data_IF_987391509345
#
_entry.id   IF_987391509345
#
_cell.length_a   1.000
_cell.length_b   1.000
_cell.length_c   1.000
_cell.angle_alpha   90.00
_cell.angle_beta   90.00
_cell.angle_gamma   90.00
#
_symmetry.space_group_name_H-M   'P 1'
#
loop_
_entity.id
_entity.type
_entity.pdbx_description
1 polymer ?
#
# COMPACT_ATOMS: atom_id res chain seq x y z
N UNK A 1 -18.70 -35.73 -66.68
CA UNK A 1 -17.48 -34.97 -65.50
C UNK A 1 -18.51 -34.07 -64.64
N UNK A 2 -18.14 -35.09 -63.49
CA UNK A 2 -19.17 -34.36 -62.21
C UNK A 2 -18.13 -33.57 -61.69
N UNK A 3 -18.18 -32.63 -61.43
CA UNK A 3 -17.27 -31.50 -60.42
C UNK A 3 -17.50 -31.50 -59.24
N UNK A 4 -16.91 -32.24 -57.88
CA UNK A 4 -17.14 -32.29 -56.24
C UNK A 4 -16.65 -31.11 -55.84
N UNK A 5 -17.07 -30.01 -55.72
CA UNK A 5 -16.79 -28.83 -54.83
C UNK A 5 -16.52 -29.29 -53.60
N UNK A 6 -15.51 -29.04 -52.73
CA UNK A 6 -15.80 -29.84 -51.64
C UNK A 6 -16.24 -28.63 -50.36
N UNK A 7 -17.51 -28.78 -49.84
CA UNK A 7 -18.15 -27.79 -48.96
C UNK A 7 -17.35 -28.32 -47.65
N UNK A 8 -16.71 -26.65 -46.91
CA UNK A 8 -16.05 -26.35 -45.91
C UNK A 8 -17.43 -26.51 -44.83
N UNK A 9 -17.59 -27.03 -43.90
CA UNK A 9 -17.99 -26.46 -42.12
C UNK A 9 -17.11 -26.16 -41.41
N UNK A 10 -17.63 -25.05 -41.31
CA UNK A 10 -16.46 -24.03 -40.15
C UNK A 10 -17.86 -24.37 -38.72
N UNK A 11 -17.30 -24.76 -38.18
CA UNK A 11 -17.34 -24.62 -36.91
C UNK A 11 -16.93 -23.48 -36.20
N UNK A 12 -17.25 -22.73 -35.75
CA UNK A 12 -16.98 -21.61 -34.51
C UNK A 12 -16.64 -21.98 -33.17
N UNK A 13 -15.40 -21.98 -32.96
CA UNK A 13 -15.74 -22.69 -31.39
C UNK A 13 -16.15 -21.56 -30.81
N UNK A 14 -16.93 -21.79 -29.45
CA UNK A 14 -18.07 -21.52 -28.72
C UNK A 14 -16.95 -20.35 -27.82
N UNK A 15 -16.85 -19.07 -28.30
CA UNK A 15 -16.23 -18.24 -27.18
C UNK A 15 -16.37 -18.08 -25.80
N UNK A 16 -15.61 -19.36 -24.91
CA UNK A 16 -15.24 -19.14 -23.58
C UNK A 16 -15.20 -17.99 -23.22
N UNK A 17 -16.51 -16.73 -23.05
CA UNK A 17 -16.41 -15.69 -22.12
C UNK A 17 -15.38 -16.21 -21.06
N UNK A 18 -14.59 -15.98 -20.47
CA UNK A 18 -13.80 -15.75 -19.22
C UNK A 18 -14.53 -14.75 -18.69
N UNK A 19 -15.10 -15.27 -17.62
CA UNK A 19 -15.91 -14.79 -16.21
C UNK A 19 -14.40 -14.16 -15.48
N UNK A 20 -13.88 -12.94 -15.42
CA UNK A 20 -12.77 -12.61 -14.70
C UNK A 20 -13.36 -12.97 -13.33
N UNK A 21 -13.83 -13.84 -12.21
CA UNK A 21 -13.94 -13.35 -10.88
C UNK A 21 -12.80 -12.21 -9.93
N UNK A 22 -13.85 -10.91 -10.69
CA UNK A 22 -13.17 -10.06 -10.03
C UNK A 22 -12.76 -9.79 -8.38
N UNK A 23 -11.35 -9.80 -8.28
CA UNK A 23 -11.59 -9.43 -6.91
C UNK A 23 -11.33 -7.53 -6.69
N UNK A 24 -12.30 -7.21 -6.08
CA UNK A 24 -12.78 -5.91 -6.62
C UNK A 24 -11.58 -4.97 -6.22
N UNK A 25 -10.98 -4.19 -6.69
CA UNK A 25 -9.83 -3.31 -6.39
C UNK A 25 -10.56 -2.16 -5.12
N UNK A 26 -9.42 -1.22 -5.01
CA UNK A 26 -9.45 -0.27 -3.95
C UNK A 26 -10.98 0.49 -4.31
N UNK A 27 -10.70 0.43 -5.80
CA UNK A 27 -11.51 1.38 -6.64
C UNK A 27 -12.56 0.97 -6.84
N UNK A 28 -12.88 -0.28 -7.48
CA UNK A 28 -13.62 -0.89 -7.75
C UNK A 28 -14.95 -0.66 -5.88
N UNK A 29 -14.39 -0.97 -4.87
CA UNK A 29 -15.33 -0.61 -3.73
C UNK A 29 -15.18 0.43 -3.15
N UNK A 30 -14.30 1.58 -3.51
CA UNK A 30 -14.87 3.28 -3.41
C UNK A 30 -16.09 3.31 -5.01
N UNK A 31 -16.10 2.95 -6.03
CA UNK A 31 -17.36 2.76 -6.75
C UNK A 31 -18.34 2.55 -6.32
N UNK A 32 -18.23 1.09 -5.66
CA UNK A 32 -19.66 0.49 -5.10
C UNK A 32 -19.69 0.78 -3.98
N UNK A 33 -19.52 1.47 -3.20
CA UNK A 33 -19.74 2.46 -2.05
C UNK A 33 -21.00 3.54 -2.84
N UNK A 34 -20.14 4.29 -3.58
CA UNK A 34 -20.73 5.52 -4.30
C UNK A 34 -21.83 5.26 -4.86
N UNK A 35 -22.18 4.06 -5.34
CA UNK A 35 -23.25 3.28 -6.04
C UNK A 35 -23.75 2.87 -5.17
N UNK A 36 -24.22 2.38 -3.83
CA UNK A 36 -24.68 2.50 -3.00
C UNK A 36 -25.19 3.10 -2.15
N UNK A 37 -24.79 4.00 -1.57
CA UNK A 37 -25.20 5.81 -0.82
C UNK A 37 -26.00 6.46 -2.23
N UNK A 38 -25.75 6.26 -3.45
CA UNK A 38 -26.53 7.36 -4.76
C UNK A 38 -27.64 6.83 -5.41
N UNK A 39 -27.84 4.96 -4.61
CA UNK A 39 -29.16 4.13 -4.64
C UNK A 39 -30.40 4.86 -4.01
N UNK A 40 -29.76 5.39 -2.70
CA UNK A 40 -30.58 5.64 -1.78
C UNK A 40 -31.46 7.60 -1.86
N UNK A 41 -32.51 7.73 -1.34
CA UNK A 41 -32.74 8.41 -1.44
C UNK A 41 -31.86 9.74 -0.74
N UNK A 42 -31.37 11.08 -1.28
CA UNK A 42 -30.23 11.60 -1.37
C UNK A 42 -30.96 12.56 0.02
N UNK A 43 -32.16 13.25 -0.27
CA UNK A 43 -32.83 13.89 0.79
C UNK A 43 -32.28 13.41 2.36
N UNK A 44 -31.42 11.98 2.77
CA UNK A 44 -30.95 11.71 3.79
C UNK A 44 -29.59 12.24 4.16
N UNK A 45 -29.02 12.65 3.20
CA UNK A 45 -27.67 12.70 3.31
C UNK A 45 -27.17 13.99 3.03
N UNK A 46 -28.07 14.91 2.35
CA UNK A 46 -27.90 16.46 1.87
C UNK A 46 -27.63 16.81 2.93
N UNK A 47 -26.72 17.36 3.34
CA UNK A 47 -26.19 18.75 4.67
C UNK A 47 -25.77 18.25 6.07
N UNK A 48 -26.13 16.31 5.63
CA UNK A 48 -26.13 15.80 6.56
C UNK A 48 -24.67 14.79 7.03
N UNK A 49 -23.52 15.38 7.49
CA UNK A 49 -22.40 14.74 7.11
C UNK A 49 -21.98 13.57 8.06
N UNK A 50 -22.71 13.79 9.38
CA UNK A 50 -23.00 12.30 10.43
C UNK A 50 -23.53 11.00 10.01
N UNK A 51 -24.76 11.77 9.37
CA UNK A 51 -25.76 10.79 8.82
C UNK A 51 -24.65 10.06 7.66
N UNK A 52 -24.47 10.46 6.96
CA UNK A 52 -23.20 10.27 5.93
C UNK A 52 -21.55 9.30 6.15
N UNK A 53 -21.32 9.83 6.85
CA UNK A 53 -20.24 9.01 7.70
C UNK A 53 -21.03 7.53 8.55
N UNK A 54 -22.13 7.74 9.20
CA UNK A 54 -22.22 6.66 9.83
C UNK A 54 -22.60 5.10 8.39
N UNK A 55 -23.23 5.99 7.52
CA UNK A 55 -24.02 5.13 6.76
C UNK A 55 -22.85 4.77 5.73
N UNK A 56 -21.64 5.66 5.37
CA UNK A 56 -20.21 4.62 4.46
C UNK A 56 -19.58 3.87 5.58
N UNK A 57 -19.87 4.05 6.97
CA UNK A 57 -19.34 2.84 8.18
C UNK A 57 -19.71 1.76 7.82
N UNK A 58 -21.08 1.86 7.73
CA UNK A 58 -22.00 0.21 8.02
C UNK A 58 -21.68 -0.16 6.41
N UNK A 59 -21.29 0.36 5.62
CA UNK A 59 -21.31 0.15 4.15
C UNK A 59 -19.70 -1.10 4.50
N UNK A 60 -18.52 0.17 5.02
CA UNK A 60 -17.51 -0.40 5.61
C UNK A 60 -17.30 -1.55 6.20
N UNK A 61 -18.31 -1.94 6.89
CA UNK A 61 -17.96 -2.88 7.67
C UNK A 61 -18.58 -4.14 6.96
N UNK A 62 -19.47 -4.06 6.45
CA UNK A 62 -19.82 -5.39 5.22
C UNK A 62 -19.03 -5.38 4.13
N UNK A 63 -18.06 -4.58 3.95
CA UNK A 63 -16.90 -5.14 2.30
C UNK A 63 -15.45 -4.75 2.95
N UNK A 64 -15.56 -4.90 4.33
CA UNK A 64 -13.81 -4.48 5.31
C UNK A 64 -13.39 -3.56 4.27
N UNK A 65 -13.81 -2.19 4.25
CA UNK A 65 -13.00 -0.92 3.57
C UNK A 65 -12.12 -0.56 4.67
N UNK A 66 -10.85 0.15 4.15
CA UNK A 66 -10.00 0.27 5.44
C UNK A 66 -10.45 1.93 5.30
N UNK A 67 -11.18 2.29 5.79
CA UNK A 67 -11.45 3.48 6.83
C UNK A 67 -11.36 3.90 7.57
N UNK A 68 -11.42 4.87 8.37
CA UNK A 68 -11.03 6.03 9.75
C UNK A 68 -12.66 5.78 10.00
N UNK A 69 -12.33 4.48 11.42
CA UNK A 69 -13.76 4.18 12.29
C UNK A 69 -13.90 4.98 13.29
N UNK A 70 -15.17 5.05 13.84
CA UNK A 70 -15.92 5.86 14.62
C UNK A 70 -14.92 5.78 15.75
N UNK A 71 -14.30 4.83 16.69
CA UNK A 71 -13.23 4.69 17.77
C UNK A 71 -12.80 5.55 17.67
N UNK A 72 -11.85 5.24 16.81
CA UNK A 72 -10.78 6.36 16.19
C UNK A 72 -11.09 7.88 16.24
N UNK A 73 -11.68 7.93 15.45
CA UNK A 73 -12.73 9.31 15.35
C UNK A 73 -13.32 9.63 16.41
N UNK A 74 -13.46 9.33 17.46
CA UNK A 74 -13.76 9.89 18.61
C UNK A 74 -12.70 10.60 19.61
N UNK A 75 -11.89 9.43 19.69
CA UNK A 75 -10.38 10.16 20.17
C UNK A 75 -10.22 11.72 19.46
N UNK A 76 -9.76 11.44 18.22
CA UNK A 76 -9.27 12.42 17.16
C UNK A 76 -10.31 13.66 17.15
N UNK A 77 -11.33 13.83 17.55
CA UNK A 77 -12.10 14.89 17.97
C UNK A 77 -12.74 15.29 19.29
N UNK A 78 -11.75 14.10 19.96
CA UNK A 78 -11.54 15.06 21.64
C UNK A 78 -10.34 15.78 21.46
N UNK A 79 -9.40 15.41 20.96
CA UNK A 79 -7.82 15.72 21.07
C UNK A 79 -8.46 17.57 19.92
N UNK A 80 -8.94 17.57 19.34
CA UNK A 80 -9.60 18.76 18.31
C UNK A 80 -10.19 19.98 19.11
N UNK A 81 -11.30 19.06 19.75
CA UNK A 81 -12.01 19.95 21.13
C UNK A 81 -11.26 21.04 22.22
N UNK A 82 -10.00 20.10 22.43
CA UNK A 82 -8.90 20.25 23.49
C UNK A 82 -8.21 21.77 22.85
N UNK A 83 -8.20 21.69 21.62
CA UNK A 83 -7.16 22.78 21.46
C UNK A 83 -7.96 24.38 21.52
N UNK A 84 -7.18 25.48 21.40
CA UNK A 84 -7.39 26.40 22.01
C UNK A 84 -6.05 27.14 20.94
N UNK A 85 -6.43 28.62 20.19
CA UNK A 85 -8.05 28.70 19.76
C UNK A 85 -8.98 27.28 19.33
N UNK A 86 -9.73 27.48 18.98
CA UNK A 86 -10.23 26.10 17.93
C UNK A 86 -10.19 26.44 16.72
N UNK A 87 -9.13 24.99 15.59
CA UNK A 87 -8.59 24.61 14.64
C UNK A 87 -9.93 24.93 13.22
N UNK A 88 -8.70 25.65 12.68
CA UNK A 88 -9.21 26.19 10.90
C UNK A 88 -8.98 25.66 10.13
N UNK A 89 -7.46 25.57 10.31
CA UNK A 89 -6.88 24.24 8.94
C UNK A 89 -6.88 23.05 9.18
N UNK A 90 -7.18 22.35 8.45
CA UNK A 90 -6.41 20.59 8.60
C UNK A 90 -5.94 20.04 7.55
N UNK A 91 -5.15 19.64 7.37
CA UNK A 91 -4.28 18.95 6.10
C UNK A 91 -4.07 17.44 6.61
N UNK A 92 -4.62 16.85 5.47
CA UNK A 92 -5.02 15.16 5.40
C UNK A 92 -4.36 14.45 4.12
N UNK A 93 -3.62 13.37 4.89
CA UNK A 93 -2.52 12.75 3.87
C UNK A 93 -3.30 11.29 3.43
N UNK A 94 -4.19 10.89 2.61
CA UNK A 94 -4.80 9.94 2.27
C UNK A 94 -6.52 10.33 2.81
N UNK A 95 -6.72 10.76 1.41
CA UNK A 95 -8.80 10.63 1.56
C UNK A 95 -9.53 9.61 1.23
N UNK A 96 -8.85 8.41 0.62
CA UNK A 96 -9.65 7.55 0.11
C UNK A 96 -10.95 7.97 -0.46
N UNK A 97 -11.95 7.23 0.36
CA UNK A 97 -13.66 8.04 -0.13
C UNK A 97 -14.21 9.22 0.51
N UNK A 98 -13.33 9.37 1.39
CA UNK A 98 -13.53 11.04 2.02
C UNK A 98 -13.91 10.89 3.40
N UNK A 99 -14.06 9.78 3.81
CA UNK A 99 -15.18 9.41 5.47
C UNK A 99 -14.39 10.46 6.42
N UNK A 100 -13.12 10.33 6.61
CA UNK A 100 -12.15 10.84 7.48
C UNK A 100 -12.62 12.66 6.91
N UNK A 101 -12.17 12.90 5.93
CA UNK A 101 -12.51 14.11 5.43
C UNK A 101 -13.81 14.93 5.48
N UNK A 102 -15.17 14.01 5.35
CA UNK A 102 -16.26 14.72 5.66
C UNK A 102 -16.58 14.77 7.34
N UNK A 103 -16.22 13.98 8.05
CA UNK A 103 -15.66 13.58 9.58
C UNK A 103 -15.15 15.03 10.09
N UNK A 104 -14.08 15.27 9.10
CA UNK A 104 -13.26 16.47 9.97
C UNK A 104 -13.79 18.25 9.35
N UNK A 105 -14.79 17.93 8.45
CA UNK A 105 -15.66 18.82 7.86
C UNK A 105 -16.51 19.13 9.13
N UNK A 106 -17.25 18.03 9.21
CA UNK A 106 -18.22 17.96 10.31
C UNK A 106 -18.12 18.69 11.69
N UNK A 107 -16.60 18.25 11.87
CA UNK A 107 -16.14 18.42 13.53
C UNK A 107 -15.79 20.21 13.19
N UNK A 108 -15.21 20.86 12.49
CA UNK A 108 -14.94 22.31 12.31
C UNK A 108 -16.50 22.64 12.27
N UNK A 109 -17.60 22.10 11.70
CA UNK A 109 -18.39 22.76 11.85
C UNK A 109 -19.29 22.97 13.23
N UNK A 110 -19.12 21.87 13.93
CA UNK A 110 -19.33 21.82 15.36
C UNK A 110 -18.68 22.34 15.85
N UNK A 111 -17.53 22.81 16.15
CA UNK A 111 -16.41 23.83 16.67
C UNK A 111 -16.83 25.02 16.00
N UNK A 112 -17.18 25.69 15.11
CA UNK A 112 -17.68 27.02 14.84
C UNK A 112 -18.96 27.72 14.75
N UNK A 113 -19.87 26.29 15.18
CA UNK A 113 -21.34 26.35 15.01
C UNK A 113 -21.68 27.33 14.25
N UNK A 114 -21.32 26.57 12.70
CA UNK A 114 -21.49 26.42 11.51
C UNK A 114 -21.01 27.69 11.04
N UNK A 115 -20.28 28.20 11.90
CA UNK A 115 -19.49 29.44 10.57
C UNK A 115 -18.42 29.25 10.18
N UNK A 116 -18.19 28.36 9.53
CA UNK A 116 -16.86 28.06 8.81
C UNK A 116 -16.22 28.12 7.18
N UNK A 117 -16.75 30.18 7.02
CA UNK A 117 -16.20 30.44 6.06
C UNK A 117 -14.07 30.49 6.07
N UNK A 118 -13.46 30.47 7.20
CA UNK A 118 -11.85 31.03 7.21
C UNK A 118 -11.72 29.66 7.60
N UNK A 119 -12.58 28.28 7.67
CA UNK A 119 -11.89 26.78 7.93
C UNK A 119 -11.79 26.39 6.59
N UNK A 120 -10.39 25.00 6.37
CA UNK A 120 -10.24 24.71 5.41
C UNK A 120 -9.61 23.29 5.53
N UNK A 121 -10.58 22.74 5.40
CA UNK A 121 -9.97 21.00 4.91
C UNK A 121 -8.96 20.95 3.97
N UNK A 122 -8.09 20.36 3.64
CA UNK A 122 -7.38 19.66 2.43
C UNK A 122 -6.91 18.36 2.31
N UNK A 123 -7.11 17.58 1.45
CA UNK A 123 -6.97 16.36 1.59
C UNK A 123 -6.24 15.62 0.28
N UNK A 124 -5.15 14.72 0.63
CA UNK A 124 -4.44 14.59 -0.87
C UNK A 124 -4.93 12.64 -0.85
N UNK A 125 -5.28 12.85 -2.66
CA UNK A 125 -5.85 11.42 -2.96
C UNK A 125 -4.96 11.19 -4.47
N UNK A 126 -4.69 9.95 -4.85
CA UNK A 126 -3.41 9.58 -5.41
C UNK A 126 -4.31 9.34 -6.59
N UNK A 127 -5.22 8.42 -6.30
CA UNK A 127 -6.21 7.61 -7.22
C UNK A 127 -7.27 8.24 -7.67
N UNK A 128 -7.49 8.94 -8.82
CA UNK A 128 -8.66 9.86 -9.75
C UNK A 128 -10.02 9.16 -9.51
N UNK A 129 -10.11 8.00 -9.24
CA UNK A 129 -11.40 7.15 -8.98
C UNK A 129 -11.92 7.31 -7.49
N UNK A 130 -10.99 7.31 -6.82
CA UNK A 130 -11.07 7.76 -5.24
C UNK A 130 -11.05 9.05 -4.65
N UNK A 131 -10.70 9.78 -5.23
CA UNK A 131 -10.64 11.71 -5.44
C UNK A 131 -12.26 11.79 -5.97
N UNK A 132 -12.39 10.99 -6.73
CA UNK A 132 -13.81 11.82 -7.45
C UNK A 132 -15.23 11.22 -6.75
N UNK A 133 -14.67 9.94 -5.99
CA UNK A 133 -16.05 9.44 -4.94
C UNK A 133 -16.23 10.31 -3.85
N UNK A 134 -15.16 10.55 -3.36
CA UNK A 134 -14.92 11.51 -1.89
C UNK A 134 -15.36 13.11 -2.66
N UNK A 135 -15.05 13.87 -3.68
CA UNK A 135 -15.35 14.67 -4.04
C UNK A 135 -17.01 15.16 -4.14
N UNK A 136 -17.53 13.84 -4.63
CA UNK A 136 -19.18 13.65 -5.13
C UNK A 136 -19.93 13.09 -3.74
N UNK A 137 -19.00 12.45 -2.22
CA UNK A 137 -19.80 12.61 -1.16
C UNK A 137 -19.49 13.61 -0.07
N UNK A 138 -18.41 13.99 -0.42
CA UNK A 138 -18.47 15.91 0.34
C UNK A 138 -19.42 17.01 -0.18
N UNK A 139 -19.83 16.59 -1.34
CA UNK A 139 -21.01 17.16 -2.22
C UNK A 139 -22.44 17.27 -1.26
N UNK A 140 -22.57 16.18 -1.30
CA UNK A 140 -23.63 15.00 -0.76
C UNK A 140 -23.91 15.75 0.93
N UNK A 141 -22.70 15.69 1.36
CA UNK A 141 -22.77 15.85 2.63
C UNK A 141 -22.52 17.99 2.84
N UNK A 142 -22.58 18.89 1.58
CA UNK A 142 -23.10 19.83 1.98
C UNK A 142 -21.68 20.45 2.47
N UNK A 143 -20.80 20.23 2.21
CA UNK A 143 -19.24 20.34 2.51
C UNK A 143 -18.19 20.73 1.40
N UNK A 144 -18.37 20.59 0.31
CA UNK A 144 -17.69 21.50 -0.80
C UNK A 144 -16.87 22.53 -0.66
N UNK A 145 -17.37 23.97 0.08
CA UNK A 145 -16.72 24.73 0.34
C UNK A 145 -15.76 24.89 1.23
N UNK A 146 -16.17 23.58 2.11
CA UNK A 146 -14.89 23.46 3.37
C UNK A 146 -13.88 22.93 2.91
N UNK A 147 -14.22 21.51 2.87
CA UNK A 147 -13.58 19.94 2.34
C UNK A 147 -12.64 19.94 1.09
N UNK A 148 -11.78 20.37 0.74
CA UNK A 148 -11.15 20.64 -0.70
C UNK A 148 -10.46 19.32 -1.09
N UNK A 149 -10.53 18.31 -2.26
CA UNK A 149 -10.40 17.07 -2.45
C UNK A 149 -9.09 17.35 -3.62
N UNK A 150 -8.17 17.21 -2.80
CA UNK A 150 -6.69 17.29 -4.25
C UNK A 150 -6.52 15.60 -4.64
N UNK A 151 -6.66 16.08 -6.36
CA UNK A 151 -6.14 14.68 -6.75
C UNK A 151 -4.35 14.80 -7.45
N UNK A 152 -3.85 13.88 -6.75
CA UNK A 152 -2.00 13.68 -7.18
C UNK A 152 -1.47 13.41 -5.69
N UNK A 153 0.07 13.23 -5.91
CA UNK A 153 0.49 13.14 -4.91
C UNK A 153 0.30 14.49 -4.14
N UNK A 154 0.30 13.69 -2.87
CA UNK A 154 0.49 14.36 -1.71
C UNK A 154 1.54 15.61 -0.99
N UNK A 155 2.55 15.56 -1.31
CA UNK A 155 3.96 16.11 -1.41
C UNK A 155 3.94 17.52 -2.46
N UNK A 156 3.45 16.90 -3.65
CA UNK A 156 2.90 17.89 -4.81
C UNK A 156 2.05 19.00 -4.89
N UNK A 157 0.94 18.30 -4.21
CA UNK A 157 -0.29 19.07 -4.19
C UNK A 157 -0.63 19.79 -2.88
N UNK A 158 0.55 19.92 -1.86
CA UNK A 158 0.77 20.84 -1.08
C UNK A 158 1.84 21.88 -1.17
N UNK A 159 3.04 21.50 -2.13
CA UNK A 159 3.62 22.53 -2.16
C UNK A 159 2.81 23.88 -3.21
N UNK A 160 2.33 22.90 -4.29
CA UNK A 160 1.00 23.92 -4.68
C UNK A 160 0.25 24.93 -4.30
N UNK A 161 -0.38 24.24 -2.45
CA UNK A 161 -1.38 25.10 -2.30
C UNK A 161 -0.66 26.54 -1.59
N UNK A 162 0.67 25.60 -1.11
CA UNK A 162 1.19 26.70 -0.42
C UNK A 162 1.86 28.01 -1.13
N UNK A 163 2.38 27.81 -2.36
CA UNK A 163 2.98 28.27 -3.35
C UNK A 163 1.96 29.47 -3.67
N UNK A 164 0.37 29.25 -3.73
CA UNK A 164 -0.44 29.95 -4.24
C UNK A 164 -0.55 30.30 -2.93
N UNK A 165 -0.05 30.40 -1.73
CA UNK A 165 -0.55 31.43 -0.77
C UNK A 165 -2.17 30.66 0.06
N UNK A 166 -2.37 29.24 -0.65
CA UNK A 166 -3.99 28.64 0.19
C UNK A 166 -3.51 28.31 1.78
N UNK A 167 -2.52 27.39 1.72
CA UNK A 167 -2.21 27.28 3.01
C UNK A 167 -0.33 28.22 3.64
N UNK A 168 -0.92 28.90 4.01
CA UNK A 168 0.39 30.05 4.62
C UNK A 168 0.88 29.16 5.56
N UNK A 169 2.64 29.55 5.98
CA UNK A 169 3.28 29.41 7.25
C UNK A 169 2.79 29.61 8.06
N UNK A 170 2.69 28.66 9.36
CA UNK A 170 2.05 28.58 10.84
C UNK A 170 0.67 28.50 10.68
N UNK A 171 0.15 28.28 9.63
CA UNK A 171 -1.71 28.42 9.68
C UNK A 171 -1.97 26.81 9.98
N UNK A 172 -1.27 26.15 9.69
CA UNK A 172 -2.32 24.63 9.98
C UNK A 172 -1.64 24.22 11.51
N UNK A 173 -3.21 24.10 11.92
CA UNK A 173 -3.89 23.46 13.31
C UNK A 173 -3.77 21.97 13.09
N UNK A 174 -4.46 21.75 12.41
CA UNK A 174 -3.97 19.75 12.79
C UNK A 174 -3.29 19.47 11.30
N UNK A 175 -2.44 18.26 11.15
CA UNK A 175 -2.34 17.54 10.40
C UNK A 175 -2.58 16.02 10.70
N UNK A 176 -3.05 14.94 9.69
CA UNK A 176 -3.84 14.22 9.75
C UNK A 176 -2.89 12.86 8.96
N UNK A 177 -2.56 12.08 9.06
CA UNK A 177 -1.54 10.86 8.06
C UNK A 177 -2.52 9.45 8.15
N UNK A 178 -3.06 9.19 7.08
CA UNK A 178 -3.44 7.87 7.37
C UNK A 178 -3.80 7.15 5.49
N UNK A 179 -2.37 7.77 5.07
CA UNK A 179 -1.78 6.92 3.26
C UNK A 179 -0.86 5.48 4.09
N UNK A 180 -0.20 5.77 2.75
CA UNK A 180 1.22 4.90 3.14
C UNK A 180 2.08 4.82 3.94
N UNK A 181 2.24 4.34 4.78
CA UNK A 181 3.13 4.30 6.19
C UNK A 181 4.60 4.92 5.73
N UNK A 182 5.36 4.66 4.52
CA UNK A 182 6.71 4.57 3.96
C UNK A 182 6.31 6.76 4.03
N UNK A 183 5.55 6.96 3.45
CA UNK A 183 5.38 8.99 3.52
C UNK A 183 5.33 9.53 4.80
N UNK A 184 5.06 8.92 5.92
CA UNK A 184 4.74 9.72 6.78
C UNK A 184 5.59 10.67 7.35
N UNK A 185 7.02 10.13 7.24
CA UNK A 185 7.90 11.02 7.53
C UNK A 185 8.62 11.75 6.80
N UNK A 186 8.30 11.78 5.33
CA UNK A 186 9.00 12.76 4.21
C UNK A 186 8.13 13.70 4.24
N UNK A 187 6.49 13.55 4.32
CA UNK A 187 5.53 13.97 4.45
C UNK A 187 5.47 15.06 5.70
N UNK A 188 5.71 14.72 7.00
CA UNK A 188 6.12 15.08 7.87
C UNK A 188 6.85 16.35 7.97
N UNK A 189 8.27 16.13 7.23
CA UNK A 189 9.47 16.75 7.25
C UNK A 189 8.88 17.91 6.07
N UNK A 190 8.59 17.68 5.15
CA UNK A 190 7.98 18.57 4.32
C UNK A 190 6.86 19.57 4.78
N UNK A 191 6.32 19.39 5.59
CA UNK A 191 5.16 20.30 6.30
C UNK A 191 6.29 20.99 6.96
N UNK A 192 7.57 20.71 8.09
CA UNK A 192 8.00 21.51 8.91
C UNK A 192 8.87 22.30 8.12
N UNK A 193 9.40 21.79 7.17
CA UNK A 193 10.54 22.72 5.93
C UNK A 193 9.68 24.03 5.51
N UNK A 194 8.22 23.65 5.01
CA UNK A 194 6.94 24.73 4.41
C UNK A 194 6.71 25.47 5.88
N UNK A 195 7.18 25.10 6.81
CA UNK A 195 7.11 26.10 8.07
C UNK A 195 5.14 26.15 8.56
N UNK A 196 5.22 25.16 8.38
CA UNK A 196 3.23 25.20 8.15
C UNK A 196 2.86 24.69 9.65
N UNK A 197 3.05 23.95 10.47
CA UNK A 197 3.07 24.40 12.07
C UNK A 197 3.68 25.72 13.01
N UNK A 198 2.45 26.07 13.68
CA UNK A 198 2.75 26.87 14.93
C UNK A 198 2.68 25.83 16.16
N UNK A 199 2.79 26.67 17.26
CA UNK A 199 3.07 25.92 18.42
C UNK A 199 1.68 25.84 19.00
N UNK A 200 1.56 24.96 19.13
CA UNK A 200 0.29 24.09 19.64
C UNK A 200 -0.47 23.47 18.18
N UNK A 201 0.03 22.85 17.50
CA UNK A 201 -0.41 22.14 15.99
C UNK A 201 -0.33 21.36 16.39
N UNK A 202 -1.80 20.16 16.09
CA UNK A 202 -1.57 18.68 16.48
C UNK A 202 -1.33 17.96 15.09
N UNK A 203 -0.81 16.75 15.56
CA UNK A 203 -0.13 15.77 14.39
C UNK A 203 -1.01 14.35 15.35
N UNK A 204 -1.85 14.20 14.44
CA UNK A 204 -2.26 12.36 14.43
C UNK A 204 -1.85 11.89 13.59
N UNK A 205 -1.22 10.73 13.71
CA UNK A 205 -1.13 9.07 12.59
C UNK A 205 -1.94 8.31 12.56
N UNK A 206 -2.49 7.57 11.97
CA UNK A 206 -3.08 6.35 12.06
C UNK A 206 -2.42 5.22 11.89
N UNK A 207 -2.61 4.04 12.46
CA UNK A 207 -2.12 2.75 11.71
C UNK A 207 -0.37 2.36 12.04
N UNK A 208 0.16 3.21 13.13
CA UNK A 208 1.73 3.59 13.59
C UNK A 208 2.05 2.47 13.66
N UNK A 209 1.39 1.77 14.52
CA UNK A 209 1.74 -0.09 15.37
C UNK A 209 1.72 -0.66 14.36
N UNK A 210 0.76 -0.70 13.83
CA UNK A 210 0.24 -2.09 12.59
C UNK A 210 -0.91 -1.34 11.41
N UNK A 211 0.11 -1.34 10.19
CA UNK A 211 1.18 -2.38 9.75
C UNK A 211 2.25 -1.38 10.52
N UNK A 212 2.72 -0.19 10.64
CA UNK A 212 3.05 0.32 11.45
C UNK A 212 4.47 1.59 10.72
N UNK A 213 4.67 2.43 11.67
CA UNK A 213 5.83 3.86 10.64
C UNK A 213 6.93 3.82 11.73
N UNK A 214 7.84 3.13 11.74
CA UNK A 214 8.56 2.97 12.27
C UNK A 214 9.51 4.43 12.59
N UNK A 215 10.41 4.98 11.36
CA UNK A 215 10.94 5.90 10.70
C UNK A 215 10.43 7.51 11.46
N UNK A 216 8.95 7.22 11.09
CA UNK A 216 8.13 8.76 11.62
C UNK A 216 8.51 8.58 13.45
N UNK A 217 7.50 6.97 13.69
CA UNK A 217 7.50 6.68 14.90
C UNK A 217 8.90 7.33 16.04
N UNK A 218 10.00 6.98 15.38
CA UNK A 218 11.54 7.15 15.74
C UNK A 218 11.88 8.82 16.02
N UNK A 219 11.32 9.39 14.69
CA UNK A 219 11.59 11.12 14.40
C UNK A 219 10.64 11.98 15.52
N UNK A 220 9.36 11.26 15.81
CA UNK A 220 8.32 12.31 16.77
C UNK A 220 8.69 12.01 18.01
N UNK A 221 9.17 10.67 18.49
CA UNK A 221 9.32 10.51 19.96
C UNK A 221 10.89 11.16 20.11
N UNK A 222 11.97 11.09 19.36
CA UNK A 222 13.07 11.85 19.60
C UNK A 222 12.96 13.52 19.27
N UNK A 223 11.55 14.07 19.15
CA UNK A 223 11.45 15.50 19.16
C UNK A 223 11.59 15.71 17.90
N UNK A 224 11.28 15.57 16.89
CA UNK A 224 11.89 16.15 15.52
C UNK A 224 13.27 16.10 15.44
N UNK A 225 13.62 17.30 14.75
CA UNK A 225 15.08 17.69 13.90
C UNK A 225 16.30 18.03 15.29
N UNK A 226 15.65 18.35 16.56
CA UNK A 226 16.16 19.14 17.17
C UNK A 226 17.26 20.41 17.61
N UNK A 227 17.13 20.91 16.68
CA UNK A 227 17.52 22.49 16.70
C UNK A 227 16.59 23.85 17.28
N UNK A 228 17.64 25.10 17.14
CA UNK A 228 16.86 25.99 17.69
C UNK A 228 15.52 26.79 16.61
N UNK A 229 14.80 26.79 16.61
CA UNK A 229 13.58 27.52 15.42
C UNK A 229 13.46 25.82 14.78
N UNK A 230 13.37 24.44 14.89
CA UNK A 230 12.75 23.52 14.73
C UNK A 230 11.70 23.01 15.07
N UNK A 231 10.66 22.50 14.66
CA UNK A 231 9.55 22.07 14.92
C UNK A 231 10.10 20.79 16.22
N UNK A 232 9.35 20.57 17.47
CA UNK A 232 9.22 20.16 18.60
C UNK A 232 8.18 19.38 18.30
N UNK A 233 8.06 17.87 19.08
CA UNK A 233 6.91 16.62 19.13
C UNK A 233 6.89 16.42 20.85
N UNK A 234 5.69 16.61 21.06
CA UNK A 234 5.68 16.10 22.29
C UNK A 234 4.36 14.84 22.06
N UNK A 235 4.93 13.43 21.74
CA UNK A 235 4.45 12.20 21.26
C UNK A 235 3.67 11.36 22.36
N UNK A 236 2.22 11.17 22.03
CA UNK A 236 1.23 10.20 22.88
C UNK A 236 0.68 9.33 21.98
N UNK A 237 0.62 8.03 22.27
CA UNK A 237 -0.34 6.59 21.72
C UNK A 237 -1.47 6.77 22.52
N UNK A 238 -2.65 7.03 21.30
CA UNK A 238 -3.67 6.68 22.13
C UNK A 238 -4.48 5.16 21.78
N UNK A 239 -4.82 4.55 22.29
CA UNK A 239 -5.63 3.22 21.95
C UNK A 239 -6.84 3.40 22.61
N UNK A 240 -7.62 3.18 20.78
CA UNK A 240 -9.40 2.83 20.58
C UNK A 240 -10.16 1.43 21.34
N UNK A 241 -10.43 1.48 22.17
CA UNK A 241 -11.43 0.31 22.69
C UNK A 241 -12.03 -0.34 21.37
N UNK A 242 -12.01 -1.31 21.08
CA UNK A 242 -12.59 -2.09 20.31
C UNK A 242 -14.09 -2.32 20.99
N UNK A 243 -15.15 -2.06 20.45
CA UNK A 243 -16.77 -3.03 20.92
C UNK A 243 -16.42 -4.14 21.19
N UNK A 244 -17.23 -4.63 22.07
CA UNK A 244 -17.06 -5.93 22.50
C UNK A 244 -17.96 -6.95 21.32
N UNK A 245 -16.87 -7.54 20.46
CA UNK A 245 -17.45 -8.15 19.21
C UNK A 245 -15.65 -9.22 19.47
N UNK A 246 -15.15 -8.60 19.05
CA UNK A 246 -13.26 -9.06 19.00
C UNK A 246 -12.53 -8.49 20.00
N UNK A 247 -11.80 -9.24 20.79
CA UNK A 247 -10.36 -8.87 21.73
C UNK A 247 -9.82 -8.02 20.75
N UNK A 248 -9.50 -6.95 21.13
CA UNK A 248 -8.41 -6.05 20.59
C UNK A 248 -7.35 -6.91 20.81
N UNK A 249 -6.10 -6.43 20.14
CA UNK A 249 -4.78 -7.69 19.81
C UNK A 249 -4.08 -7.29 21.22
N UNK A 250 -3.99 -5.91 21.72
CA UNK A 250 -3.34 -5.88 22.79
C UNK A 250 -4.26 -6.50 24.15
N UNK A 251 -5.11 -7.23 24.40
CA UNK A 251 -5.63 -7.64 25.61
C UNK A 251 -5.33 -8.71 25.22
N UNK A 252 -4.83 -9.73 24.17
CA UNK A 252 -4.61 -10.97 23.97
C UNK A 252 -3.29 -10.77 23.93
N UNK A 253 -2.08 -10.08 23.96
CA UNK A 253 -0.93 -10.26 24.53
C UNK A 253 -0.62 -10.40 25.82
N UNK A 254 -1.24 -9.95 26.47
CA UNK A 254 -1.33 -9.69 28.03
C UNK A 254 -1.58 -10.65 28.81
N UNK A 255 -2.26 -11.27 28.08
CA UNK A 255 -2.00 -13.05 28.57
C UNK A 255 -1.09 -13.74 28.08
N UNK A 256 -0.87 -13.93 27.31
CA UNK A 256 0.80 -14.46 27.03
C UNK A 256 1.73 -14.08 27.47
N UNK A 257 2.15 -12.67 28.44
CA UNK A 257 3.06 -12.91 28.75
C UNK A 257 2.92 -13.27 30.81
N UNK A 258 1.57 -14.03 30.89
CA UNK A 258 1.26 -14.70 32.37
C UNK A 258 1.97 -16.06 32.01
N UNK A 259 2.19 -16.63 31.47
CA UNK A 259 2.33 -18.29 31.47
C UNK A 259 3.46 -18.28 32.25
N UNK A 260 3.66 -19.58 32.51
CA UNK A 260 5.21 -19.46 33.22
C UNK A 260 5.75 -20.50 32.39
N UNK A 261 6.90 -20.04 32.33
CA UNK A 261 8.19 -20.89 31.44
C UNK A 261 7.94 -22.17 32.63
N UNK A 262 7.59 -23.30 31.49
CA UNK A 262 8.00 -25.00 32.14
C UNK A 262 8.97 -25.42 31.78
N UNK A 263 10.28 -25.64 31.97
CA UNK A 263 11.12 -26.18 31.76
C UNK A 263 10.98 -27.84 32.19
N UNK A 264 11.71 -28.73 31.21
CA UNK A 264 12.04 -30.10 31.06
C UNK A 264 11.17 -31.00 30.60
N UNK A 265 10.84 -31.74 29.58
CA UNK A 265 10.16 -32.63 29.38
C UNK A 265 10.98 -34.19 30.03
N UNK A 266 10.44 -35.44 30.47
CA UNK A 266 11.07 -36.73 29.70
C UNK A 266 9.39 -37.21 28.87
N UNK A 267 9.62 -38.15 28.34
CA UNK A 267 9.14 -38.58 27.31
C UNK A 267 9.08 -40.58 27.86
N UNK A 268 7.81 -41.21 28.29
CA UNK A 268 7.10 -41.96 27.23
C UNK A 268 6.47 -42.84 26.98
N UNK A 269 5.90 -43.09 25.67
CA UNK A 269 5.48 -44.53 25.21
C UNK A 269 3.99 -45.27 25.50
N UNK A 270 3.14 -45.74 24.09
CA UNK A 270 2.56 -46.83 24.48
C UNK A 270 1.00 -47.05 24.31
N UNK A 271 0.40 -46.71 22.96
CA UNK A 271 -0.64 -47.60 23.32
C UNK A 271 -2.09 -47.07 22.40
N UNK A 272 -2.53 -47.36 21.37
CA UNK A 272 -3.44 -47.38 20.33
C UNK A 272 -4.78 -48.05 20.98
N UNK A 273 -5.66 -47.97 20.50
CA UNK A 273 -7.34 -48.36 20.89
C UNK A 273 -8.53 -47.20 20.21
N UNK A 274 -8.92 -46.99 19.45
CA UNK A 274 -10.70 -46.93 19.06
C UNK A 274 -11.41 -45.93 19.21
N UNK A 275 -11.65 -45.48 17.72
CA UNK A 275 -12.84 -44.65 17.84
C UNK A 275 -13.95 -45.22 17.64
N UNK A 276 -15.04 -44.76 18.61
CA UNK A 276 -15.75 -43.97 17.79
C UNK A 276 -16.57 -42.66 17.71
N UNK A 277 -17.42 -42.29 16.70
CA UNK A 277 -18.21 -41.30 16.34
C UNK A 277 -18.85 -40.13 16.65
N UNK A 278 -18.52 -38.97 16.87
CA UNK A 278 -19.55 -38.17 17.36
C UNK A 278 -20.30 -37.05 16.63
N UNK A 279 -21.70 -37.50 16.18
CA UNK A 279 -22.68 -36.65 15.89
C UNK A 279 -22.22 -34.91 15.83
N UNK A 280 -22.73 -34.45 14.73
CA UNK A 280 -22.34 -33.59 14.55
C UNK A 280 -23.16 -32.49 15.27
N UNK A 281 -22.12 -31.64 15.91
CA UNK A 281 -22.89 -30.20 16.13
C UNK A 281 -22.14 -29.39 17.01
N UNK A 282 -21.71 -28.09 17.07
CA UNK A 282 -21.38 -27.16 17.58
C UNK A 282 -19.80 -26.75 17.44
N UNK A 283 -19.49 -25.54 17.73
CA UNK A 283 -17.58 -24.71 17.36
C UNK A 283 -17.70 -24.62 15.65
N UNK A 284 -17.97 -23.56 15.60
CA UNK A 284 -17.32 -22.56 14.29
C UNK A 284 -16.17 -21.97 15.26
N UNK A 285 -15.37 -22.37 14.55
CA UNK A 285 -13.80 -22.19 15.78
C UNK A 285 -13.46 -21.18 14.40
N UNK A 286 -13.25 -19.70 15.19
CA UNK A 286 -12.65 -18.57 14.52
C UNK A 286 -10.98 -18.41 14.74
N UNK A 287 -10.63 -19.00 13.95
CA UNK A 287 -8.93 -18.40 14.38
C UNK A 287 -8.04 -18.78 12.67
N UNK A 288 -7.69 -17.85 11.67
CA UNK A 288 -6.44 -18.22 11.00
C UNK A 288 -6.44 -17.57 9.50
N UNK A 289 -5.84 -16.07 9.48
CA UNK A 289 -5.86 -15.50 8.84
C UNK A 289 -4.82 -14.36 8.62
N UNK A 290 -3.38 -15.44 8.77
CA UNK A 290 -2.32 -14.74 9.03
C UNK A 290 -0.90 -15.92 8.43
N UNK A 291 -1.27 -16.51 7.52
CA UNK A 291 -0.70 -17.34 7.05
C UNK A 291 0.55 -16.99 5.80
N UNK A 292 1.84 -17.58 5.96
CA UNK A 292 2.30 -17.19 4.47
C UNK A 292 1.94 -19.09 3.95
N UNK A 293 1.62 -18.85 2.65
CA UNK A 293 1.21 -20.26 2.04
C UNK A 293 2.61 -21.13 1.27
N UNK A 294 3.17 -20.34 0.54
CA UNK A 294 5.03 -20.52 0.06
C UNK A 294 5.86 -20.22 -0.11
N UNK A 295 6.58 -19.80 0.01
CA UNK A 295 8.16 -19.14 -1.07
C UNK A 295 9.13 -20.20 -1.70
N UNK A 296 9.00 -19.08 -3.15
CA UNK A 296 9.51 -19.75 -4.14
C UNK A 296 10.76 -18.62 -4.29
N UNK A 297 12.20 -19.01 -4.71
CA UNK A 297 13.31 -18.26 -4.89
C UNK A 297 13.36 -18.84 -6.34
N UNK A 298 14.07 -17.42 -7.09
CA UNK A 298 14.18 -17.79 -8.79
C UNK A 298 14.99 -17.13 -9.14
N UNK A 299 16.57 -17.38 -9.96
CA UNK A 299 17.48 -16.91 -10.19
C UNK A 299 17.54 -15.90 -10.98
N UNK A 300 18.11 -15.49 -11.30
CA UNK A 300 18.18 -14.29 -12.11
C UNK A 300 18.26 -14.61 -13.71
N UNK A 301 17.90 -15.40 -14.43
CA UNK A 301 17.53 -16.32 -15.46
C UNK A 301 16.29 -16.81 -15.55
N UNK A 302 15.35 -16.66 -14.41
CA UNK A 302 14.54 -17.44 -14.59
C UNK A 302 14.11 -18.75 -13.91
N UNK A 303 15.29 -19.62 -13.80
CA UNK A 303 15.37 -20.97 -12.92
C UNK A 303 14.65 -20.58 -11.60
N UNK A 304 14.10 -21.82 -11.26
CA UNK A 304 13.71 -22.29 -9.96
C UNK A 304 14.87 -22.64 -9.00
N UNK A 305 15.00 -22.35 -8.28
CA UNK A 305 16.80 -22.49 -7.14
C UNK A 305 16.10 -22.63 -5.43
N UNK A 306 14.22 -22.24 -5.06
CA UNK A 306 13.66 -22.91 -3.80
C UNK A 306 12.16 -22.97 -4.04
N UNK A 307 11.87 -23.53 -3.62
CA UNK A 307 10.28 -23.65 -3.43
C UNK A 307 10.18 -24.27 -1.73
N UNK A 308 9.43 -24.06 -1.31
CA UNK A 308 8.76 -24.67 0.57
C UNK A 308 7.42 -23.75 0.46
N UNK A 309 6.55 -25.20 0.52
CA UNK A 309 5.63 -24.97 1.19
C UNK A 309 5.44 -24.48 2.81
N UNK A 310 4.35 -24.14 3.14
CA UNK A 310 3.95 -24.06 4.61
C UNK A 310 3.10 -24.27 5.50
N UNK A 311 2.00 -24.23 4.55
CA UNK A 311 0.51 -24.36 4.99
C UNK A 311 -0.19 -25.26 3.99
N UNK A 312 -0.83 -25.73 4.11
CA UNK A 312 -2.18 -26.41 3.51
C UNK A 312 -3.13 -24.89 2.62
N UNK A 313 -3.41 -24.53 1.87
CA UNK A 313 -4.01 -23.41 1.21
C UNK A 313 -4.13 -23.39 -0.11
N UNK A 314 -2.93 -23.49 -0.61
CA UNK A 314 -3.00 -23.74 -2.21
C UNK A 314 -2.85 -25.15 -2.88
N UNK A 315 -3.35 -24.90 -4.00
CA UNK A 315 -3.42 -26.35 -4.71
C UNK A 315 -1.92 -26.91 -5.11
N UNK A 316 -1.41 -27.98 -4.10
CA UNK A 316 0.18 -28.46 -4.65
C UNK A 316 0.32 -28.53 -6.13
N UNK A 317 1.36 -27.90 -6.72
CA UNK A 317 2.14 -28.16 -7.73
C UNK A 317 3.13 -29.11 -8.15
N UNK A 318 3.28 -29.58 -9.52
CA UNK A 318 4.24 -30.72 -9.22
C UNK A 318 5.69 -29.77 -9.59
N UNK A 319 6.85 -30.43 -9.45
CA UNK A 319 7.94 -29.86 -9.82
C UNK A 319 7.90 -29.47 -11.23
N UNK A 320 7.85 -29.66 -12.20
CA UNK A 320 7.91 -29.19 -13.51
C UNK A 320 6.43 -28.19 -13.39
N UNK A 321 5.25 -27.93 -12.76
CA UNK A 321 4.34 -26.72 -13.00
C UNK A 321 5.40 -25.57 -11.94
N UNK A 322 5.58 -25.76 -11.04
CA UNK A 322 6.72 -24.63 -10.49
C UNK A 322 8.29 -23.87 -11.29
N UNK A 323 8.72 -24.95 -12.17
CA UNK A 323 9.56 -24.75 -13.36
C UNK A 323 9.01 -23.90 -14.03
N UNK A 324 7.60 -24.15 -14.54
CA UNK A 324 7.00 -23.48 -15.74
C UNK A 324 6.28 -22.60 -14.95
N UNK A 325 5.82 -21.89 -13.86
CA UNK A 325 5.69 -20.91 -13.09
C UNK A 325 6.82 -19.94 -12.78
N UNK A 326 7.88 -20.69 -12.81
CA UNK A 326 9.21 -19.72 -12.62
C UNK A 326 9.73 -19.16 -13.50
N UNK A 327 9.52 -19.64 -14.73
CA UNK A 327 10.15 -19.13 -16.13
C UNK A 327 9.00 -18.15 -16.64
N UNK A 328 7.45 -18.45 -16.41
CA UNK A 328 6.70 -17.56 -16.63
C UNK A 328 6.58 -16.44 -16.47
N UNK A 329 7.05 -16.29 -14.40
CA UNK A 329 7.12 -14.89 -14.16
C UNK A 329 8.09 -14.27 -14.58
N UNK A 330 9.01 -15.33 -14.61
CA UNK A 330 10.82 -14.13 -14.88
C UNK A 330 10.22 -13.34 -16.12
N UNK A 331 9.68 -14.02 -17.57
CA UNK A 331 9.44 -13.26 -18.94
C UNK A 331 8.21 -12.47 -18.33
N UNK A 332 7.13 -12.12 -17.80
CA UNK A 332 6.19 -11.53 -17.49
C UNK A 332 6.83 -10.18 -16.55
N UNK A 333 7.50 -10.38 -15.91
CA UNK A 333 8.41 -9.34 -14.86
C UNK A 333 9.68 -8.29 -15.79
N UNK A 334 10.09 -9.24 -17.05
CA UNK A 334 10.90 -8.89 -17.77
C UNK A 334 9.69 -8.01 -18.66
N UNK A 335 8.70 -8.37 -18.85
CA UNK A 335 7.81 -7.77 -20.59
C UNK A 335 7.51 -6.47 -19.57
N UNK A 336 6.78 -6.72 -17.99
CA UNK A 336 6.38 -5.48 -17.47
C UNK A 336 7.45 -4.29 -17.16
N UNK A 337 8.42 -4.91 -16.85
CA UNK A 337 9.54 -3.56 -17.25
C UNK A 337 10.25 -2.86 -18.32
N UNK A 338 9.37 -3.25 -19.71
CA UNK A 338 9.72 -3.10 -20.57
C UNK A 338 8.63 -1.81 -21.68
N UNK A 339 7.09 -2.41 -20.87
CA UNK A 339 6.07 -1.37 -21.34
C UNK A 339 5.84 -0.35 -20.04
N UNK A 340 6.56 -0.04 -18.82
CA UNK A 340 6.73 1.48 -18.46
C UNK A 340 6.41 2.59 -19.06
N UNK A 341 5.38 3.28 -18.80
CA UNK A 341 5.09 4.40 -19.68
C UNK A 341 6.59 5.27 -20.27
N UNK A 342 6.74 5.82 -21.46
CA UNK A 342 7.36 6.83 -21.67
C UNK A 342 7.16 8.13 -21.95
N UNK A 343 7.37 8.82 -21.14
CA UNK A 343 6.98 10.36 -20.95
C UNK A 343 7.41 11.11 -22.15
N UNK A 344 7.35 11.47 -23.64
CA UNK A 344 7.60 12.30 -24.42
C UNK A 344 8.54 13.76 -23.59
N UNK A 345 9.78 14.20 -23.56
CA UNK A 345 10.31 15.71 -23.77
C UNK A 345 10.30 16.26 -24.32
N UNK A 346 9.68 17.25 -24.71
CA UNK A 346 9.91 18.27 -25.47
C UNK A 346 11.38 18.86 -25.78
N UNK A 347 11.43 18.74 -26.55
CA UNK A 347 13.50 19.41 -27.24
C UNK A 347 13.05 21.00 -27.25
N UNK A 348 14.40 21.11 -26.72
CA UNK A 348 14.68 22.66 -26.23
C UNK A 348 14.60 23.10 -27.74
N UNK A 349 14.32 24.41 -27.87
CA UNK A 349 14.17 25.62 -29.17
C UNK A 349 15.81 25.46 -29.30
N UNK A 350 16.59 25.62 -30.71
CA UNK A 350 17.61 26.26 -30.88
C UNK A 350 17.69 27.23 -30.38
N UNK A 351 18.81 27.93 -29.82
CA UNK A 351 19.36 29.28 -29.23
C UNK A 351 19.73 29.81 -30.61
N UNK A 352 19.72 30.75 -31.66
CA UNK A 352 20.45 31.53 -32.64
C UNK A 352 21.73 31.88 -32.13
N UNK A 353 23.16 31.47 -33.03
CA UNK A 353 23.90 32.18 -32.18
C UNK A 353 24.57 33.34 -33.19
N UNK A 354 24.95 34.11 -32.13
CA UNK A 354 25.66 35.40 -32.28
C UNK A 354 26.88 35.20 -32.57
N UNK A 355 27.37 36.21 -33.62
CA UNK A 355 28.73 36.16 -34.10
C UNK A 355 29.61 36.59 -33.36
N UNK A 356 30.91 36.22 -33.69
CA UNK A 356 32.08 36.30 -33.59
C UNK A 356 33.16 35.29 -34.07
N UNK A 357 34.26 36.06 -34.73
CA UNK A 357 35.14 35.55 -35.80
C UNK A 357 36.44 34.90 -35.33
N UNK A 358 36.61 34.00 -36.57
CA UNK A 358 38.02 34.00 -36.46
C UNK A 358 38.99 32.52 -35.89
N UNK A 359 39.38 31.63 -36.19
CA UNK A 359 40.69 31.65 -37.28
C UNK A 359 39.97 29.96 -37.42
N UNK A 360 41.38 29.51 -38.41
CA UNK A 360 41.38 28.77 -39.63
C UNK A 360 42.33 27.77 -38.86
N UNK A 361 41.87 26.22 -39.09
CA UNK A 361 43.35 25.55 -39.38
C UNK A 361 42.72 24.17 -40.05
N UNK A 362 43.18 23.73 -41.21
CA UNK A 362 42.65 22.52 -42.43
C UNK A 362 43.47 21.52 -41.66
N UNK A 363 42.51 20.20 -41.68
CA UNK A 363 42.95 18.53 -41.86
C UNK A 363 41.67 17.66 -42.38
N UNK A 364 41.38 17.10 -43.82
CA UNK A 364 41.39 15.80 -44.15
C UNK A 364 39.77 15.46 -44.21
N UNK A 365 39.43 14.98 -45.56
CA UNK A 365 37.93 14.58 -45.44
C UNK A 365 38.20 12.78 -45.19
N UNK A 366 37.39 12.38 -44.06
CA UNK A 366 36.93 10.90 -44.18
C UNK A 366 35.93 10.62 -43.50
N UNK A 367 34.85 9.88 -43.59
CA UNK A 367 33.78 9.57 -42.64
C UNK A 367 32.17 10.07 -43.13
N UNK A 368 31.83 9.52 -43.95
CA UNK A 368 29.99 9.43 -44.30
C UNK A 368 29.60 9.07 -43.13
N UNK A 369 29.13 10.19 -42.86
CA UNK A 369 27.90 9.71 -41.60
C UNK A 369 26.44 10.11 -42.03
N UNK A 370 26.26 9.10 -42.05
CA UNK A 370 24.69 9.04 -42.11
C UNK A 370 23.84 9.84 -41.28
N UNK A 371 22.63 11.22 -41.66
CA UNK A 371 21.84 11.34 -40.20
C UNK A 371 21.40 10.35 -39.19
N UNK A 372 21.66 10.13 -38.58
CA UNK A 372 21.16 9.59 -37.17
C UNK A 372 20.00 10.20 -36.79
N UNK A 373 18.46 10.02 -37.30
CA UNK A 373 17.54 10.46 -36.51
C UNK A 373 17.17 10.73 -34.92
N UNK A 374 16.87 12.30 -34.96
CA UNK A 374 17.24 12.53 -33.04
C UNK A 374 16.42 12.22 -32.82
N UNK A 375 17.03 10.59 -31.79
CA UNK A 375 16.54 10.36 -30.66
C UNK A 375 15.06 10.99 -29.98
N UNK A 376 13.99 11.38 -30.09
CA UNK A 376 12.93 11.47 -29.57
C UNK A 376 13.02 11.27 -27.97
N UNK A 377 13.80 12.64 -27.15
CA UNK A 377 14.11 12.33 -25.78
C UNK A 377 12.89 12.31 -24.72
N UNK A 378 12.81 10.47 -24.43
CA UNK A 378 11.63 10.52 -23.28
C UNK A 378 12.19 10.32 -21.72
N UNK A 379 11.46 10.64 -20.65
CA UNK A 379 12.11 10.45 -19.46
C UNK A 379 10.51 9.37 -18.92
N UNK A 380 11.08 8.77 -18.12
CA UNK A 380 10.17 8.03 -17.03
C UNK A 380 9.67 8.59 -15.75
N UNK A 381 7.88 8.05 -15.48
CA UNK A 381 7.46 9.03 -14.47
C UNK A 381 7.70 9.21 -13.49
N UNK A 382 8.53 8.23 -12.86
CA UNK A 382 9.62 8.93 -11.41
C UNK A 382 10.86 8.36 -11.87
N UNK A 383 11.50 10.11 -12.33
CA UNK A 383 13.03 10.25 -12.50
C UNK A 383 13.72 10.11 -11.37
N UNK A 384 14.02 8.79 -11.68
CA UNK A 384 15.27 8.76 -10.07
C UNK A 384 15.03 6.88 -9.53
N UNK A 385 13.54 6.84 -9.34
CA UNK A 385 13.32 5.02 -9.67
C UNK A 385 13.66 4.19 -10.47
N UNK A 386 14.35 3.35 -10.47
CA UNK A 386 14.90 2.33 -11.17
C UNK A 386 13.61 1.30 -11.96
N UNK A 387 13.59 1.79 -12.71
CA UNK A 387 12.36 0.69 -14.13
C UNK A 387 12.31 -0.48 -13.13
N UNK A 388 10.91 -1.17 -12.71
CA UNK A 388 10.93 -2.47 -11.97
C UNK A 388 10.12 -3.20 -12.70
N UNK A 389 10.34 -4.77 -12.63
CA UNK A 389 8.69 -5.45 -13.47
C UNK A 389 7.77 -5.81 -12.38
N UNK A 390 7.18 -6.55 -12.56
CA UNK A 390 5.95 -7.31 -12.00
C UNK A 390 6.67 -7.29 -9.98
N UNK A 391 5.88 -6.45 -9.47
CA UNK A 391 6.22 -6.35 -7.98
C UNK A 391 5.21 -7.27 -6.62
N UNK A 392 3.71 -7.13 -7.25
CA UNK A 392 2.70 -7.83 -6.72
C UNK A 392 1.76 -8.04 -7.46
N UNK A 393 0.86 -9.02 -7.03
CA UNK A 393 0.06 -9.87 -7.58
C UNK A 393 -1.15 -10.59 -6.75
N UNK A 394 -2.16 -9.68 -6.52
CA UNK A 394 -3.04 -10.16 -5.67
C UNK A 394 -4.22 -11.02 -6.37
N UNK A 395 -4.96 -11.75 -5.44
CA UNK A 395 -5.90 -12.52 -5.65
C UNK A 395 -7.09 -12.64 -4.28
N UNK A 396 -8.46 -12.87 -4.89
CA UNK A 396 -8.75 -13.42 -3.38
C UNK A 396 -8.51 -14.99 -2.72
N UNK A 397 -7.57 -15.17 -3.17
CA UNK A 397 -6.97 -16.60 -2.67
C UNK A 397 -5.67 -16.46 -1.64
N UNK A 398 -4.96 -15.46 -2.75
CA UNK A 398 -4.03 -15.55 -1.84
C UNK A 398 -3.03 -14.24 -2.80
N UNK A 399 -1.76 -13.55 -2.20
CA UNK A 399 -1.30 -12.34 -2.20
C UNK A 399 0.11 -12.50 -2.47
N UNK A 400 0.48 -12.46 -4.00
CA UNK A 400 2.15 -12.92 -4.49
C UNK A 400 2.87 -11.80 -4.67
N UNK A 401 3.54 -11.57 -3.60
CA UNK A 401 4.75 -10.80 -3.46
C UNK A 401 6.20 -10.76 -4.02
N UNK A 402 6.59 -10.35 -4.85
CA UNK A 402 8.13 -10.33 -5.66
C UNK A 402 9.32 -9.26 -5.17
N UNK A 403 9.32 -9.76 -4.43
CA UNK A 403 11.29 -8.34 -4.07
C UNK A 403 12.57 -9.40 -5.00
N UNK A 404 12.93 -8.50 -5.91
CA UNK A 404 14.25 -8.58 -7.16
C UNK A 404 15.40 -7.84 -6.19
N UNK A 405 16.51 -8.90 -6.25
CA UNK A 405 17.56 -8.06 -5.36
C UNK A 405 18.52 -7.15 -6.53
N UNK A 406 19.89 -6.96 -6.48
CA UNK A 406 20.58 -6.14 -7.24
C UNK A 406 21.33 -6.76 -7.82
N UNK A 407 21.25 -8.39 -7.14
CA UNK A 407 22.07 -9.26 -8.25
C UNK A 407 20.87 -10.07 -9.30
N UNK A 408 19.84 -9.79 -9.13
CA UNK A 408 18.68 -10.05 -10.22
C UNK A 408 17.96 -11.52 -9.53
N UNK A 409 18.06 -12.00 -8.52
CA UNK A 409 17.30 -13.17 -7.95
C UNK A 409 16.40 -12.24 -7.18
N UNK A 410 15.12 -13.33 -7.29
CA UNK A 410 13.67 -13.03 -6.94
C UNK A 410 13.52 -13.74 -6.08
N UNK A 411 12.37 -13.31 -4.91
CA UNK A 411 12.03 -13.73 -3.86
C UNK A 411 9.81 -13.91 -4.00
N UNK A 412 9.65 -14.52 -4.47
CA UNK A 412 8.35 -14.84 -4.29
C UNK A 412 7.66 -15.36 -3.25
N UNK A 413 6.99 -14.78 -2.31
CA UNK A 413 6.15 -14.60 -1.49
C UNK A 413 4.84 -14.80 -1.75
N UNK A 414 4.24 -15.87 -1.50
CA UNK A 414 2.87 -16.45 -1.40
C UNK A 414 1.79 -16.44 0.10
N UNK A 415 1.24 -15.15 0.32
CA UNK A 415 0.36 -15.30 1.67
C UNK A 415 -1.04 -15.20 1.25
N UNK A 416 -1.60 -15.06 2.67
CA UNK A 416 -3.02 -14.76 2.62
C UNK A 416 -3.69 -13.39 2.06
N UNK A 417 -3.90 -12.87 1.24
CA UNK A 417 -3.89 -11.50 0.49
C UNK A 417 -4.37 -10.53 1.84
N UNK A 418 -5.21 -10.80 3.11
CA UNK A 418 -5.04 -9.86 4.37
C UNK A 418 -3.83 -9.68 5.17
N UNK A 419 -2.84 -10.76 4.73
CA UNK A 419 -1.56 -10.26 5.48
C UNK A 419 -0.95 -9.19 5.59
N UNK A 420 -0.92 -8.53 6.62
CA UNK A 420 0.12 -7.43 6.63
C UNK A 420 1.71 -7.60 6.78
N UNK A 421 2.35 -6.59 7.07
CA UNK A 421 3.68 -7.02 6.86
C UNK A 421 4.39 -7.71 6.29
N UNK A 422 4.08 -7.50 4.61
CA UNK A 422 4.89 -8.21 3.94
C UNK A 422 5.92 -8.18 3.41
N UNK A 423 6.40 -6.83 3.53
CA UNK A 423 7.86 -6.14 3.35
C UNK A 423 9.19 -6.59 4.48
N UNK A 424 8.63 -6.23 5.95
CA UNK A 424 9.12 -7.04 7.06
C UNK A 424 9.50 -8.75 7.20
N UNK A 425 8.40 -9.25 6.41
CA UNK A 425 8.01 -10.67 6.50
C UNK A 425 9.78 -10.73 5.20
N UNK A 426 9.37 -10.41 4.20
CA UNK A 426 10.18 -10.63 3.01
C UNK A 426 11.78 -10.00 3.25
N UNK A 427 12.00 -9.15 3.94
CA UNK A 427 13.46 -8.59 4.31
C UNK A 427 13.87 -9.53 5.37
N UNK A 428 13.18 -10.25 6.62
CA UNK A 428 13.58 -11.23 7.31
C UNK A 428 14.11 -12.41 6.45
N UNK A 429 13.13 -13.05 5.73
CA UNK A 429 13.58 -13.86 4.49
C UNK A 429 14.74 -13.54 3.59
N UNK A 430 14.98 -12.72 3.33
CA UNK A 430 16.17 -11.64 2.53
C UNK A 430 17.72 -12.13 3.40
N UNK A 431 17.28 -11.92 4.73
CA UNK A 431 18.25 -11.93 5.83
C UNK A 431 18.84 -13.39 6.00
N UNK A 432 17.95 -14.00 6.29
CA UNK A 432 18.16 -15.34 6.45
C UNK A 432 18.98 -16.19 5.00
N UNK A 433 18.44 -15.68 4.08
CA UNK A 433 19.04 -16.42 3.27
C UNK A 433 20.54 -16.07 2.81
N UNK A 434 20.48 -14.40 2.98
CA UNK A 434 22.26 -14.29 2.65
C UNK A 434 22.69 -14.65 4.21
N UNK A 435 22.51 -14.69 5.04
CA UNK A 435 23.07 -15.44 6.87
C UNK A 435 23.14 -16.77 6.56
N UNK A 436 22.44 -17.75 5.73
CA UNK A 436 22.67 -19.30 5.46
C UNK A 436 22.86 -19.71 4.38
N UNK A 437 22.44 -19.41 3.24
CA UNK A 437 22.68 -19.50 1.76
C UNK A 437 24.01 -18.67 1.53
N UNK A 438 24.33 -17.31 1.59
CA UNK A 438 25.20 -16.92 0.88
C UNK A 438 25.99 -17.22 1.44
N UNK A 439 26.30 -17.38 2.65
CA UNK A 439 28.12 -17.26 3.62
C UNK A 439 28.35 -19.04 3.94
N UNK A 440 27.80 -19.65 2.83
CA UNK A 440 27.34 -21.14 2.47
C UNK A 440 28.78 -21.05 1.78
N UNK A 441 29.73 -21.93 1.96
CA UNK A 441 30.89 -22.18 1.45
C UNK A 441 30.60 -22.86 0.39
N UNK A 442 29.76 -24.05 0.24
CA UNK A 442 29.26 -25.01 -0.68
C UNK A 442 28.26 -24.43 -1.63
N UNK A 443 27.88 -22.95 -1.36
CA UNK A 443 26.38 -23.17 -1.98
C UNK A 443 27.18 -22.33 -3.33
N UNK A 444 26.69 -22.65 -4.66
CA UNK A 444 27.19 -22.19 -5.62
C UNK A 444 26.11 -21.22 -6.57
N UNK A 445 26.42 -19.95 -6.39
CA UNK A 445 25.34 -18.84 -7.11
C UNK A 445 24.40 -19.54 -8.43
N UNK A 446 23.05 -19.26 -8.48
CA UNK A 446 22.22 -19.77 -9.48
C UNK A 446 21.58 -21.36 -9.43
N UNK A 447 22.43 -22.05 -8.58
CA UNK A 447 22.19 -23.32 -8.08
C UNK A 447 21.04 -23.32 -7.13
N UNK A 448 20.61 -24.68 -6.88
CA UNK A 448 19.23 -25.01 -5.72
C UNK A 448 19.55 -25.03 -4.80
N UNK A 449 19.16 -24.12 -3.97
CA UNK A 449 19.21 -23.91 -2.18
C UNK A 449 19.46 -25.75 -1.68
N UNK A 450 20.25 -25.98 -1.13
CA UNK A 450 19.77 -27.14 0.07
C UNK A 450 20.43 -26.65 0.95
N UNK A 451 20.09 -25.88 1.98
CA UNK A 451 20.48 -25.64 3.24
C UNK A 451 19.44 -25.87 4.33
N UNK A 452 19.94 -26.70 4.81
CA UNK A 452 19.08 -27.23 6.28
C UNK A 452 18.93 -26.46 7.25
N UNK A 453 20.01 -25.37 7.53
CA UNK A 453 20.08 -24.29 7.98
C UNK A 453 19.29 -23.37 7.92
N UNK A 454 18.90 -22.64 6.53
CA UNK A 454 18.40 -22.01 6.27
C UNK A 454 16.85 -22.53 6.35
N UNK A 455 16.62 -23.94 6.04
CA UNK A 455 15.28 -24.33 6.27
C UNK A 455 14.58 -24.31 7.63
N UNK A 456 15.74 -24.34 8.65
CA UNK A 456 15.17 -24.76 10.03
C UNK A 456 14.65 -23.23 10.69
N UNK A 457 15.74 -22.53 10.02
CA UNK A 457 15.77 -20.86 10.77
C UNK A 457 14.21 -20.29 10.29
N UNK A 458 14.34 -20.20 8.62
CA UNK A 458 13.05 -20.27 7.92
C UNK A 458 11.45 -20.63 8.56
N UNK A 459 11.35 -21.82 8.74
CA UNK A 459 10.58 -22.90 9.14
C UNK A 459 10.17 -22.37 10.65
N UNK A 460 11.28 -22.25 11.47
CA UNK A 460 11.12 -21.44 13.08
C UNK A 460 10.83 -20.24 12.99
N UNK A 461 11.24 -19.24 12.39
CA UNK A 461 10.85 -18.10 12.00
C UNK A 461 9.20 -17.42 11.63
N UNK A 462 8.87 -18.36 10.63
CA UNK A 462 7.56 -18.88 10.11
C UNK A 462 6.72 -19.37 10.97
N UNK A 463 6.87 -20.66 11.89
CA UNK A 463 6.11 -21.01 12.88
C UNK A 463 5.05 -20.35 13.40
N UNK A 464 5.14 -19.17 13.74
CA UNK A 464 3.53 -18.15 14.20
C UNK A 464 2.75 -17.63 13.33
N UNK A 465 3.09 -17.82 11.92
CA UNK A 465 3.25 -17.27 10.42
C UNK A 465 2.36 -18.01 9.83
N UNK A 466 2.52 -19.32 9.92
CA UNK A 466 2.47 -20.36 9.52
C UNK A 466 1.38 -21.49 10.31
#
# INVERSE_FOLDING_TARGET
MLGARPVRLSFLPPEKRFRLINSKSVEDLALALHEHIFAQPQERFANQPWELVKAIETFAQNKRMMIFKQNKLTLARQQLHGLQPPPKTIIEFGTYVGNSAIAWGAILRDLHGGNVHDCNVYTFELSSVSARVARDLVRLAGLEDLVRVLEGPAAESLKKLHIEGKVKPRAVDMAFFDHWEKFYLPDLQLCEDLNLFHRGSLVIADNTDFPGAPDYLAYVKAGGRGGKGTVRYDSQSLKAVAEEGHPSDAARFQALKSLPQQDDCPNPIHNVHQIPSPTYRSRLTNFKHRTVFSLIIINKAGGLIYQREFQPGLRKLSTNDYLVLAGTFHGVHAITRSITPKIPVSAPLPATPASSSSNVALSSPSGTSTPTPAASAYSLPNPGVPVTGLESLETDKFRLTCFQTLTGTKFLLFTDPLMANIDAVMKKIYELYSDYVMKNPFYQLEMPVRCEAFDRHLGGWLRGRT
#
